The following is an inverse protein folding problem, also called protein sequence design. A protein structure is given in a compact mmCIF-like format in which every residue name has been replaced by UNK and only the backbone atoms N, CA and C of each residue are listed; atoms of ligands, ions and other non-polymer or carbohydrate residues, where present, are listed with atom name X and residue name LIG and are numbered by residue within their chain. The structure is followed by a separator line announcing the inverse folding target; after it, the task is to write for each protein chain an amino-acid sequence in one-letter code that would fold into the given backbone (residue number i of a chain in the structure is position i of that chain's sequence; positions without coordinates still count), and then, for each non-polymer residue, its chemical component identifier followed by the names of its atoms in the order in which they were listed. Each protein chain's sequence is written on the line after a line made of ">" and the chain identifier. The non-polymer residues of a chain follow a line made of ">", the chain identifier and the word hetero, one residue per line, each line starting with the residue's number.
data_IF_151245918899
#
_entry.id   IF_151245918899
#
_cell.length_a   1.000
_cell.length_b   1.000
_cell.length_c   1.000
_cell.angle_alpha   90.00
_cell.angle_beta   90.00
_cell.angle_gamma   90.00
#
_symmetry.space_group_name_H-M   'P 1'
#
loop_
_entity.id
_entity.type
_entity.pdbx_description
1 polymer ?
#
# COMPACT_ATOMS: atom_id res chain seq x y z
N UNK A 1 -10.28 -6.47 -11.27
CA UNK A 1 -8.84 -6.08 -10.63
C UNK A 1 -8.05 -5.94 -11.47
N UNK A 2 -8.02 -4.92 -12.39
CA UNK A 2 -7.07 -4.94 -13.03
C UNK A 2 -5.44 -4.12 -12.62
N UNK A 3 -4.08 -5.02 -12.82
CA UNK A 3 -3.01 -4.71 -12.28
C UNK A 3 -2.61 -4.43 -10.47
N UNK A 4 -3.73 -5.39 -9.82
CA UNK A 4 -2.58 -5.49 -8.56
C UNK A 4 -1.90 -6.57 -8.46
N UNK A 5 -0.96 -6.47 -8.08
CA UNK A 5 -0.03 -7.77 -7.61
C UNK A 5 0.66 -7.50 -6.08
N UNK A 6 0.08 -8.74 -5.55
CA UNK A 6 1.07 -9.34 -4.36
C UNK A 6 1.60 -9.90 -5.01
N UNK A 7 3.15 -9.94 -4.35
CA UNK A 7 4.30 -9.96 -4.48
C UNK A 7 4.64 -11.50 -3.47
N UNK A 8 5.03 -12.36 -3.63
CA UNK A 8 5.76 -13.42 -3.15
C UNK A 8 5.12 -14.01 -1.32
N UNK A 9 4.98 -13.35 -0.74
CA UNK A 9 4.34 -13.35 0.87
C UNK A 9 2.93 -12.67 1.15
N UNK A 10 3.32 -11.40 0.51
CA UNK A 10 1.93 -11.12 1.02
C UNK A 10 0.46 -11.58 1.30
N UNK A 11 -0.07 -11.04 2.10
CA UNK A 11 -1.33 -11.68 2.52
C UNK A 11 -2.19 -10.77 3.23
N UNK A 12 -3.29 -11.31 2.15
CA UNK A 12 -4.74 -10.03 1.66
C UNK A 12 -5.76 -11.45 2.14
N UNK A 13 -5.96 -11.20 3.77
CA UNK A 13 -6.91 -11.95 4.04
C UNK A 13 -8.34 -11.07 4.21
N UNK A 14 -9.21 -11.33 3.19
CA UNK A 14 -10.46 -11.44 3.28
C UNK A 14 -11.53 -12.09 4.21
N UNK A 15 -11.36 -13.27 4.45
CA UNK A 15 -12.08 -13.76 5.46
C UNK A 15 -13.88 -13.24 6.69
N UNK A 16 -13.22 -12.03 7.51
CA UNK A 16 -14.11 -11.22 7.66
C UNK A 16 -14.69 -9.54 7.18
N UNK A 17 -13.78 -9.39 6.41
CA UNK A 17 -14.87 -8.28 5.92
C UNK A 17 -14.02 -8.09 4.25
N UNK A 18 -14.34 -7.37 3.50
CA UNK A 18 -14.15 -7.16 2.26
C UNK A 18 -12.63 -6.34 2.16
N UNK A 19 -11.28 -6.84 1.24
CA UNK A 19 -10.23 -5.88 0.92
C UNK A 19 -10.67 -5.46 -0.68
N UNK A 20 -10.38 -3.99 -0.76
CA UNK A 20 -10.28 -3.63 -2.19
C UNK A 20 -9.08 -3.16 -2.50
N UNK A 21 -8.37 -3.49 -4.00
CA UNK A 21 -7.30 -2.29 -3.76
C UNK A 21 -7.25 -1.75 -5.26
N UNK A 22 -7.10 -0.79 -5.51
CA UNK A 22 -7.64 -0.05 -6.51
C UNK A 22 -6.19 -0.29 -7.90
N UNK A 23 -6.68 -0.05 -9.20
CA UNK A 23 -5.52 -0.55 -9.76
C UNK A 23 -3.92 0.40 -10.19
N UNK A 24 -3.09 -0.21 -10.77
CA UNK A 24 -1.66 0.31 -10.33
C UNK A 24 -0.98 0.15 -8.95
N UNK A 25 -1.78 -0.08 -8.16
CA UNK A 25 -1.11 -0.24 -6.79
C UNK A 25 -0.09 -1.71 -6.31
N UNK A 26 0.61 -1.56 -5.48
CA UNK A 26 1.15 -2.54 -5.24
C UNK A 26 1.22 -3.14 -3.25
N UNK A 27 1.58 -4.22 -3.22
CA UNK A 27 1.26 -5.04 -1.91
C UNK A 27 3.33 -6.03 -2.17
N UNK A 28 4.01 -5.10 -0.66
CA UNK A 28 5.06 -5.80 -0.90
C UNK A 28 5.45 -7.51 0.59
N UNK A 29 6.10 -7.85 -0.15
CA UNK A 29 6.36 -9.00 0.75
C UNK A 29 6.08 -8.60 2.16
N UNK A 30 5.82 -9.58 2.83
CA UNK A 30 5.54 -9.94 4.21
C UNK A 30 4.18 -8.78 4.66
N UNK A 31 3.08 -7.93 3.61
CA UNK A 31 2.40 -7.19 4.06
C UNK A 31 1.40 -7.69 4.18
N UNK A 32 0.35 -7.38 5.57
CA UNK A 32 -0.47 -8.37 5.59
C UNK A 32 -1.80 -7.00 5.83
N UNK A 33 -2.82 -7.50 4.61
CA UNK A 33 -4.34 -6.75 4.89
C UNK A 33 -5.37 -7.38 4.99
N UNK A 34 -5.98 -7.00 6.23
CA UNK A 34 -7.06 -7.65 7.45
C UNK A 34 -7.90 -6.72 7.88
N UNK A 35 -9.09 -7.28 7.40
CA UNK A 35 -10.67 -6.36 8.18
C UNK A 35 -10.87 -6.26 9.55
N UNK A 36 -11.67 -6.02 10.23
CA UNK A 36 -12.16 -6.21 11.37
C UNK A 36 -14.08 -6.27 11.10
N UNK A 37 -14.35 -7.65 11.64
CA UNK A 37 -15.40 -8.22 10.94
C UNK A 37 -16.59 -7.32 11.65
N UNK A 38 -17.66 -7.08 10.14
CA UNK A 38 -18.70 -6.37 10.55
C UNK A 38 -18.79 -4.47 10.87
N UNK A 39 -17.46 -4.23 10.92
CA UNK A 39 -16.81 -2.47 11.31
C UNK A 39 -15.82 -1.76 10.19
N UNK A 40 -15.08 -2.57 9.82
CA UNK A 40 -14.08 -2.10 8.65
C UNK A 40 -13.45 -3.14 8.13
N UNK A 41 -13.63 -2.27 6.68
CA UNK A 41 -13.26 -3.06 5.38
C UNK A 41 -11.45 -2.28 5.20
N UNK A 42 -10.68 -3.02 4.57
CA UNK A 42 -9.42 -2.08 3.89
C UNK A 42 -9.80 -2.05 2.38
N UNK A 43 -9.51 -0.76 2.15
CA UNK A 43 -9.62 -0.22 0.58
C UNK A 43 -8.33 0.68 0.54
N UNK A 44 -7.52 0.14 -0.61
CA UNK A 44 -6.47 0.85 -0.80
C UNK A 44 -6.93 1.37 -2.54
N UNK A 45 -6.26 2.77 -2.22
CA UNK A 45 -6.56 3.34 -4.16
C UNK A 45 -5.97 3.10 -5.40
N UNK A 46 -5.61 3.88 -6.14
CA UNK A 46 -4.91 3.66 -6.97
C UNK A 46 -3.11 4.32 -6.84
N UNK A 47 -2.44 3.82 -7.60
CA UNK A 47 -1.46 3.98 -7.77
C UNK A 47 -0.53 4.26 -6.02
N UNK A 48 -1.18 3.33 -5.14
CA UNK A 48 -0.50 3.49 -4.08
C UNK A 48 0.94 2.40 -3.83
N UNK A 49 1.55 2.55 -3.69
CA UNK A 49 2.70 1.48 -3.01
C UNK A 49 2.35 1.37 -1.48
N UNK A 50 2.12 -0.05 -1.01
CA UNK A 50 2.38 -1.00 -0.07
C UNK A 50 3.89 -1.69 0.33
N UNK A 51 4.59 -0.78 1.10
CA UNK A 51 6.26 -1.38 1.30
C UNK A 51 5.98 -2.57 2.39
N UNK A 52 7.23 -3.24 2.15
CA UNK A 52 7.31 -4.56 2.68
C UNK A 52 7.15 -4.17 4.52
N UNK A 53 6.21 -5.46 4.75
CA UNK A 53 6.43 -5.85 6.52
C UNK A 53 4.92 -4.88 6.78
N UNK A 54 4.01 -3.93 6.30
CA UNK A 54 3.21 -3.68 6.32
C UNK A 54 1.88 -4.03 6.84
N UNK A 55 1.45 -3.62 8.17
CA UNK A 55 0.37 -3.95 8.58
C UNK A 55 -1.08 -2.99 8.10
N UNK A 56 -1.96 -3.38 7.25
CA UNK A 56 -3.24 -2.63 7.29
C UNK A 56 -4.36 -3.00 7.33
N UNK A 57 -5.03 -3.36 8.49
CA UNK A 57 -5.96 -3.15 9.29
C UNK A 57 -7.41 -2.43 9.59
N UNK A 58 -7.93 -2.88 8.96
CA UNK A 58 -9.51 -2.15 8.65
C UNK A 58 -9.57 -0.63 8.44
N UNK A 59 -8.72 -0.39 7.58
CA UNK A 59 -8.70 1.19 7.05
C UNK A 59 -8.59 1.53 5.61
N UNK A 60 -7.98 2.74 5.38
CA UNK A 60 -8.66 3.88 4.07
C UNK A 60 -7.22 4.27 3.86
N UNK A 61 -6.42 3.93 2.62
CA UNK A 61 -5.60 4.53 2.29
C UNK A 61 -6.20 4.85 0.77
N UNK A 62 -6.17 6.50 0.59
CA UNK A 62 -6.64 6.97 -1.40
C UNK A 62 -5.48 6.83 -1.92
N UNK A 63 -5.75 7.32 -3.04
CA UNK A 63 -4.88 7.00 -4.25
C UNK A 63 -3.43 7.72 -4.41
N UNK A 64 -2.59 7.40 -4.83
CA UNK A 64 -1.36 8.09 -5.00
C UNK A 64 -0.37 7.92 -4.00
N UNK A 65 -0.89 7.21 -3.01
CA UNK A 65 0.18 7.14 -1.76
C UNK A 65 0.97 6.00 -1.62
N UNK A 66 2.67 6.55 -0.60
CA UNK A 66 3.34 5.56 -0.28
C UNK A 66 3.30 5.14 1.48
N UNK A 67 3.53 4.06 1.62
CA UNK A 67 2.96 3.59 2.87
C UNK A 67 4.61 3.05 2.94
N UNK A 68 5.36 3.17 4.08
CA UNK A 68 6.81 3.12 4.29
C UNK A 68 6.73 1.96 4.79
N UNK A 69 7.78 0.82 4.42
CA UNK A 69 8.58 -0.50 5.51
C UNK A 69 7.88 -0.30 7.07
N UNK A 70 7.22 -1.28 7.01
CA UNK A 70 6.91 -1.76 8.27
C UNK A 70 6.24 -0.69 9.37
N UNK A 71 5.36 0.19 8.73
CA UNK A 71 4.24 0.45 9.08
C UNK A 71 3.26 -0.18 9.22
N UNK A 72 2.25 0.19 10.82
CA UNK A 72 1.02 -0.14 11.04
C UNK A 72 0.43 1.02 10.69
N UNK A 73 -0.91 0.54 10.34
CA UNK A 73 -2.05 1.42 10.26
C UNK A 73 -3.28 0.49 10.55
N UNK A 74 -4.14 1.44 11.35
CA UNK A 74 -4.87 0.74 12.68
C UNK A 74 -6.71 0.83 11.52
N UNK A 75 -7.48 0.34 12.56
CA UNK A 75 -8.67 0.54 12.33
C UNK A 75 -9.56 1.88 12.28
N UNK A 76 -10.26 2.04 11.32
CA UNK A 76 -10.86 3.65 10.96
C UNK A 76 -10.29 4.84 10.21
N UNK A 77 -8.86 4.23 10.75
CA UNK A 77 -7.69 5.55 9.99
C UNK A 77 -7.73 5.30 8.55
N UNK A 78 -7.59 6.92 8.07
CA UNK A 78 -7.86 7.24 6.75
C UNK A 78 -6.80 7.79 6.57
N UNK A 79 -5.91 7.56 5.29
CA UNK A 79 -5.10 8.24 4.79
C UNK A 79 -5.38 9.06 3.78
N UNK A 80 -5.29 10.01 3.56
CA UNK A 80 -5.43 11.15 2.46
C UNK A 80 -4.42 11.12 1.22
N UNK A 81 -5.10 10.93 0.19
CA UNK A 81 -4.41 11.27 -1.21
C UNK A 81 -3.32 11.86 -1.17
N UNK A 82 -1.74 11.38 -1.65
CA UNK A 82 -0.70 11.69 -1.79
C UNK A 82 -0.08 12.03 -0.91
N UNK A 83 0.01 11.16 0.06
CA UNK A 83 0.50 11.74 1.62
C UNK A 83 1.43 9.87 1.35
N UNK A 84 2.77 10.68 2.10
CA UNK A 84 4.15 9.80 2.29
C UNK A 84 3.98 9.13 4.23
N UNK A 85 3.38 7.80 4.77
CA UNK A 85 3.91 7.18 5.49
C UNK A 85 4.59 6.79 5.69
N UNK A 86 5.95 7.77 6.62
CA UNK A 86 7.59 6.90 7.15
C UNK A 86 7.55 5.67 7.31
N UNK A 87 8.59 4.82 6.79
CA UNK A 87 8.89 3.88 7.29
C UNK A 87 8.95 3.40 9.07
N UNK A 88 8.35 2.37 9.29
CA UNK A 88 8.01 2.07 10.76
C UNK A 88 6.97 2.83 11.89
N UNK A 89 6.39 3.94 10.70
CA UNK A 89 5.17 4.79 11.30
C UNK A 89 4.32 3.97 12.01
N UNK A 90 3.42 4.14 12.99
CA UNK A 90 1.91 3.66 13.39
C UNK A 90 1.28 4.96 13.66
N UNK A 91 0.18 4.70 13.02
CA UNK A 91 -1.00 5.40 12.78
C UNK A 91 -2.77 4.32 13.36
N UNK A 92 -2.42 5.35 14.35
CA UNK A 92 -3.90 5.03 15.38
C UNK A 92 -5.00 4.68 15.09
N UNK A 93 -5.99 3.87 15.65
CA UNK A 93 -7.49 4.20 15.18
C UNK A 93 -8.11 5.42 15.35
N UNK A 94 -9.15 5.31 14.15
CA UNK A 94 -9.68 6.45 13.81
C UNK A 94 -9.27 7.65 13.63
N UNK A 95 -7.16 7.44 13.27
CA UNK A 95 -6.75 8.76 13.11
C UNK A 95 -6.96 9.40 11.34
N UNK A 96 -7.35 10.39 11.19
CA UNK A 96 -7.55 10.88 9.83
C UNK A 96 -6.40 11.85 9.34
N UNK A 97 -5.75 11.10 8.25
CA UNK A 97 -4.41 11.80 7.93
C UNK A 97 -4.61 12.74 6.77
N UNK A 98 -4.67 14.33 6.47
CA UNK A 98 -4.92 14.86 5.84
C UNK A 98 -4.17 14.51 4.43
N UNK A 99 -5.00 14.96 2.96
CA UNK A 99 -3.79 14.73 1.75
C UNK A 99 -2.34 15.63 1.95
N UNK A 100 -1.78 15.30 0.97
CA UNK A 100 -0.14 15.65 0.94
C UNK A 100 0.31 15.89 1.92
N UNK A 101 0.37 14.59 3.11
CA UNK A 101 0.85 14.94 4.12
C UNK A 101 2.20 13.78 4.43
N UNK A 102 3.38 14.38 4.74
CA UNK A 102 4.50 13.28 5.49
C UNK A 102 4.12 13.00 6.69
N UNK A 103 4.37 11.87 7.31
CA UNK A 103 3.95 11.43 8.69
C UNK A 103 5.17 10.39 8.78
N UNK A 104 5.28 10.68 10.11
CA UNK A 104 6.49 9.88 10.79
C UNK A 104 6.79 9.88 12.19
N UNK A 105 6.99 8.39 12.86
CA UNK A 105 6.55 8.13 14.08
C UNK A 105 6.10 7.10 14.67
N UNK A 106 6.05 7.17 15.76
CA UNK A 106 5.50 6.08 17.10
C UNK A 106 5.11 6.76 18.38
N UNK A 107 3.60 7.66 18.02
CA UNK A 107 2.53 7.40 17.09
C UNK A 107 2.96 8.84 16.17
N UNK A 108 2.18 8.39 14.25
CA UNK A 108 2.54 9.11 13.74
C UNK A 108 1.94 10.41 13.64
N UNK A 109 3.42 11.60 13.67
CA UNK A 109 3.02 12.90 13.47
C UNK A 109 2.99 13.34 12.17
N UNK A 110 2.25 14.36 11.62
CA UNK A 110 2.73 15.19 10.38
C UNK A 110 3.94 15.98 10.56
N UNK A 111 4.70 15.58 9.59
CA UNK A 111 6.30 16.56 9.61
C UNK A 111 5.99 17.82 8.67
N UNK A 112 5.55 17.75 7.73
CA UNK A 112 5.23 18.64 6.49
C UNK A 112 4.39 18.36 5.30
N UNK A 113 3.84 19.29 4.69
CA UNK A 113 2.76 19.54 3.48
C UNK A 113 4.17 18.62 2.34
N UNK A 114 3.31 17.94 1.58
CA UNK A 114 4.28 17.28 0.43
C UNK A 114 3.40 18.23 -0.69
N UNK A 115 4.67 17.94 -1.96
CA UNK A 115 4.32 18.86 -3.33
C UNK A 115 4.53 18.01 -3.92
N UNK A 116 4.68 18.55 -5.46
CA UNK A 116 4.57 18.37 -6.97
C UNK A 116 5.74 17.27 -7.12
N UNK A 117 6.94 17.74 -6.74
CA UNK A 117 8.22 16.43 -6.61
C UNK A 117 7.66 15.25 -5.43
N UNK A 118 7.17 15.61 -4.66
CA UNK A 118 6.59 14.31 -3.64
C UNK A 118 5.61 13.42 -4.62
N UNK A 119 4.49 14.50 -5.01
CA UNK A 119 4.11 13.46 -5.48
C UNK A 119 4.83 12.57 -6.62
N UNK A 120 5.34 13.15 -7.72
CA UNK A 120 6.37 12.64 -8.57
C UNK A 120 6.72 11.64 -8.52
N UNK A 121 7.85 11.54 -7.34
CA UNK A 121 8.41 10.40 -6.72
C UNK A 121 7.34 9.12 -6.27
N UNK A 122 6.15 9.78 -5.89
CA UNK A 122 5.21 8.55 -5.38
C UNK A 122 4.60 7.47 -6.13
N UNK A 123 4.89 8.27 -7.23
CA UNK A 123 3.96 7.33 -8.73
C UNK A 123 5.16 7.05 -9.33
N UNK A 124 6.54 7.40 -9.34
CA UNK A 124 7.41 6.96 -10.16
C UNK A 124 7.68 5.20 -9.13
N UNK A 125 7.89 5.27 -7.84
CA UNK A 125 8.10 4.23 -7.27
C UNK A 125 6.97 3.29 -7.50
N UNK A 126 5.88 3.40 -7.75
CA UNK A 126 4.39 2.51 -8.26
C UNK A 126 4.70 1.87 -9.49
N UNK A 127 5.14 3.53 -10.55
CA UNK A 127 5.78 2.72 -11.69
C UNK A 127 6.62 1.67 -12.05
N UNK A 128 7.73 1.90 -11.45
CA UNK A 128 9.11 0.83 -10.94
C UNK A 128 8.21 -0.15 -10.63
N UNK A 129 7.33 -0.47 -9.89
CA UNK A 129 7.00 -1.90 -9.26
C UNK A 129 6.03 -2.77 -10.48
N UNK A 130 5.39 -1.71 -11.43
CA UNK A 130 4.82 -2.13 -12.73
C UNK A 130 5.76 -2.96 -13.42
N UNK A 131 6.85 -2.10 -13.43
CA UNK A 131 8.03 -2.78 -14.60
C UNK A 131 8.62 -3.43 -13.95
N UNK A 132 9.00 -4.06 -13.19
CA UNK A 132 9.49 -5.59 -12.14
C UNK A 132 8.22 -6.32 -12.20
N UNK A 133 6.86 -6.10 -12.42
CA UNK A 133 6.32 -6.95 -12.68
C UNK A 133 6.22 -7.92 -13.99
N UNK A 134 6.02 -7.00 -15.02
CA UNK A 134 6.22 -7.09 -16.17
C UNK A 134 7.36 -7.86 -16.80
N UNK A 135 8.84 -7.56 -16.33
CA UNK A 135 9.82 -8.12 -16.21
C UNK A 135 9.60 -9.97 -16.16
N UNK A 136 9.43 -10.04 -14.62
CA UNK A 136 9.28 -11.48 -14.02
C UNK A 136 7.99 -12.03 -15.06
N UNK A 137 7.03 -11.42 -15.06
CA UNK A 137 6.25 -12.22 -15.97
C UNK A 137 6.16 -12.91 -17.50
N UNK A 138 7.11 -11.98 -17.99
CA UNK A 138 7.97 -12.30 -19.37
C UNK A 138 9.16 -13.69 -18.53
N UNK A 139 9.35 -12.91 -17.90
CA UNK A 139 10.44 -14.63 -17.40
C UNK A 139 9.71 -15.51 -17.38
N UNK A 140 8.70 -15.62 -16.34
CA UNK A 140 8.01 -17.25 -16.04
C UNK A 140 7.49 -17.69 -17.37
N UNK A 141 7.08 -16.84 -18.28
CA UNK A 141 6.60 -17.08 -20.10
C UNK A 141 7.50 -17.99 -20.49
N UNK A 142 8.80 -17.30 -20.55
CA UNK A 142 10.22 -18.36 -21.08
C UNK A 142 10.25 -19.57 -20.72
N UNK A 143 10.46 -19.39 -19.33
CA UNK A 143 10.40 -20.95 -18.65
C UNK A 143 9.22 -21.58 -18.78
N UNK A 144 8.10 -21.36 -18.88
CA UNK A 144 6.90 -22.34 -19.55
C UNK A 144 6.80 -22.89 -20.98
N UNK A 145 7.15 -22.14 -21.67
CA UNK A 145 7.28 -22.59 -23.67
C UNK A 145 8.58 -23.00 -23.30
N UNK A 146 9.78 -23.29 -22.53
CA UNK A 146 11.15 -23.80 -22.83
C UNK A 146 11.44 -24.75 -21.54
N UNK A 147 10.70 -25.71 -21.23
CA UNK A 147 11.08 -26.56 -19.69
C UNK A 147 12.46 -27.14 -20.69
N UNK A 148 13.03 -26.72 -20.14
CA UNK A 148 14.55 -27.80 -20.28
C UNK A 148 14.68 -28.94 -19.42
#
# INVERSE_FOLDING_TARGET
>A
MRGWRGRWDAVVRGDVHSIRIGAYSNVQDCSVLHGMRHQYSVTVGEWVTVGHNVTLHGCVIEDTCLIGMGSVILNGARIGRGSIIAAGTVIPESTLIEPNSLVVGVPGKMRRKLGAQDEEMILRYARNYLDYTQTYLNERRLKTENPG
#
